data_IF_064347748122
#
_entry.id   IF_064347748122
#
_cell.length_a   1.000
_cell.length_b   1.000
_cell.length_c   1.000
_cell.angle_alpha   90.00
_cell.angle_beta   90.00
_cell.angle_gamma   90.00
#
_symmetry.space_group_name_H-M   'P 1'
#
loop_
_entity.id
_entity.type
_entity.pdbx_description
1 polymer ?
#
# COMPACT_ATOMS: atom_id res chain seq x y z
N UNK A 1 -9.22 14.68 22.16
CA UNK A 1 -8.34 15.62 21.25
C UNK A 1 -7.60 14.33 20.67
N UNK A 2 -7.19 14.69 19.50
CA UNK A 2 -6.58 13.54 18.76
C UNK A 2 -4.81 13.59 19.17
N UNK A 3 -4.66 12.63 19.66
CA UNK A 3 -3.40 12.28 20.36
C UNK A 3 -2.09 12.22 19.61
N UNK A 4 -1.09 12.66 18.81
CA UNK A 4 0.26 12.87 18.16
C UNK A 4 1.28 12.07 18.75
N UNK A 5 2.01 10.87 18.81
CA UNK A 5 2.89 10.32 19.15
C UNK A 5 4.57 10.85 18.82
N UNK A 6 5.55 10.74 19.27
CA UNK A 6 6.97 11.20 18.64
C UNK A 6 6.79 9.80 18.58
N UNK A 7 7.14 9.37 17.19
CA UNK A 7 8.24 8.23 16.89
C UNK A 7 9.73 8.42 16.00
N UNK A 8 10.49 7.54 16.23
CA UNK A 8 11.61 7.21 15.04
C UNK A 8 11.62 6.96 14.20
N UNK A 9 12.02 7.28 12.93
CA UNK A 9 12.03 6.16 11.77
C UNK A 9 13.64 5.27 12.08
N UNK A 10 12.72 4.19 12.01
CA UNK A 10 13.78 2.58 12.29
C UNK A 10 15.01 2.33 10.95
N UNK A 11 13.67 2.54 10.10
CA UNK A 11 14.20 2.02 8.18
C UNK A 11 13.73 3.19 7.72
N UNK A 12 14.36 3.30 6.51
CA UNK A 12 14.30 4.12 5.21
C UNK A 12 14.38 3.78 3.82
N UNK A 13 13.69 3.21 3.57
CA UNK A 13 13.70 2.31 2.05
C UNK A 13 13.25 2.80 0.58
N UNK A 14 14.10 2.75 -0.21
CA UNK A 14 13.90 3.67 -1.53
C UNK A 14 13.31 2.38 -2.08
N UNK A 15 11.76 2.42 -2.26
CA UNK A 15 10.74 1.98 -3.14
C UNK A 15 11.15 2.47 -5.02
N UNK A 16 11.05 3.44 -5.31
CA UNK A 16 11.25 3.82 -6.99
C UNK A 16 12.41 4.70 -6.64
N UNK A 17 12.69 5.75 -7.57
CA UNK A 17 13.21 6.74 -7.87
C UNK A 17 12.66 7.89 -7.26
N UNK A 18 11.40 7.85 -7.23
CA UNK A 18 10.33 8.95 -6.80
C UNK A 18 9.48 8.61 -5.25
N UNK A 19 9.33 7.71 -4.80
CA UNK A 19 8.68 6.90 -3.67
C UNK A 19 9.91 6.37 -2.21
N UNK A 20 9.55 6.20 -1.69
CA UNK A 20 10.06 5.82 -0.19
C UNK A 20 9.36 5.04 0.64
N UNK A 21 9.66 4.41 1.82
CA UNK A 21 9.09 3.64 2.90
C UNK A 21 9.72 4.22 3.94
N UNK A 22 8.75 4.23 4.78
CA UNK A 22 9.43 4.52 6.35
C UNK A 22 8.74 3.60 7.21
N UNK A 23 9.46 3.14 8.43
CA UNK A 23 9.25 2.01 9.03
C UNK A 23 9.31 2.96 10.42
N UNK A 24 8.58 2.75 11.45
CA UNK A 24 8.45 3.46 12.64
C UNK A 24 9.21 2.69 13.60
N UNK A 25 9.64 2.75 14.91
CA UNK A 25 9.91 2.49 15.64
C UNK A 25 8.96 2.45 16.94
N UNK A 26 8.45 1.41 17.41
CA UNK A 26 6.95 1.58 18.51
C UNK A 26 7.40 1.41 20.05
N UNK A 27 8.02 2.23 21.03
CA UNK A 27 8.03 1.99 21.80
C UNK A 27 6.77 0.76 22.75
N UNK A 28 7.47 0.08 23.26
CA UNK A 28 6.83 -0.87 24.28
C UNK A 28 5.17 -0.78 24.63
N UNK A 29 5.09 0.50 25.09
CA UNK A 29 4.14 1.22 25.90
C UNK A 29 3.22 2.13 25.13
N UNK A 30 3.72 1.74 23.67
CA UNK A 30 2.49 2.72 22.51
C UNK A 30 2.24 1.47 21.84
N UNK A 31 2.30 0.29 21.57
CA UNK A 31 2.50 -1.09 20.97
C UNK A 31 0.74 -1.16 20.70
N UNK A 32 -0.02 -0.80 21.73
CA UNK A 32 -1.42 -0.83 22.10
C UNK A 32 -2.13 0.04 21.51
N UNK A 33 -1.79 1.71 21.25
CA UNK A 33 -2.08 1.86 20.26
C UNK A 33 -1.77 2.56 19.03
N UNK A 34 -0.84 1.55 18.35
CA UNK A 34 -0.63 1.65 17.49
C UNK A 34 -0.88 0.17 16.47
N UNK A 35 -1.81 -0.43 17.04
CA UNK A 35 -2.72 -1.77 16.36
C UNK A 35 -3.45 -1.42 15.59
N UNK A 36 -3.48 -2.00 14.55
CA UNK A 36 -4.27 -1.02 13.35
C UNK A 36 -4.52 -2.80 12.36
N UNK A 37 -5.63 -2.44 11.60
CA UNK A 37 -6.32 -3.28 10.51
C UNK A 37 -6.10 -3.00 8.94
N UNK A 38 -5.38 -3.92 8.69
CA UNK A 38 -5.63 -3.89 7.01
C UNK A 38 -5.85 -2.59 6.44
N UNK A 39 -5.40 -1.63 5.50
CA UNK A 39 -5.63 -0.88 4.97
C UNK A 39 -6.22 0.38 5.83
N UNK A 40 -5.82 0.68 7.18
CA UNK A 40 -5.93 1.65 7.67
C UNK A 40 -4.63 2.56 7.75
N UNK A 41 -4.57 4.04 7.77
CA UNK A 41 -3.58 4.97 8.11
C UNK A 41 -2.95 5.68 9.09
N UNK A 42 -2.29 6.25 9.16
CA UNK A 42 -1.54 7.58 9.49
C UNK A 42 -1.56 8.66 9.63
N UNK A 43 -1.64 9.62 10.05
CA UNK A 43 -1.36 10.81 9.86
C UNK A 43 -0.15 10.96 10.19
N UNK A 44 0.82 11.79 9.64
CA UNK A 44 1.88 12.17 9.66
C UNK A 44 2.25 13.64 9.87
N UNK A 45 3.11 13.99 10.71
CA UNK A 45 2.95 15.56 11.25
C UNK A 45 4.35 16.22 11.46
N UNK A 46 4.69 17.13 10.96
CA UNK A 46 6.46 17.45 10.83
C UNK A 46 6.14 19.24 10.41
N UNK A 47 7.34 19.71 10.78
CA UNK A 47 7.64 21.31 11.05
C UNK A 47 8.30 21.55 9.48
N UNK A 48 7.89 21.69 8.49
CA UNK A 48 8.80 21.91 7.33
C UNK A 48 8.32 24.28 6.73
N UNK A 49 9.86 24.60 7.12
CA UNK A 49 9.69 26.11 6.73
C UNK A 49 9.02 26.77 7.44
N UNK A 50 9.34 26.25 8.88
CA UNK A 50 8.38 27.11 9.63
C UNK A 50 6.79 26.83 10.06
N UNK A 51 5.87 26.09 9.22
CA UNK A 51 4.94 25.60 8.90
C UNK A 51 4.38 24.42 9.89
N UNK A 52 3.84 23.73 9.99
CA UNK A 52 3.11 22.56 10.55
C UNK A 52 2.52 21.88 9.61
N UNK A 53 2.80 20.95 8.80
CA UNK A 53 2.33 20.29 7.52
C UNK A 53 2.21 18.77 8.11
N UNK A 54 0.57 18.55 7.87
CA UNK A 54 0.32 16.64 8.32
C UNK A 54 -0.42 16.48 7.06
N UNK A 55 -0.49 15.04 6.50
CA UNK A 55 -0.42 13.88 5.49
C UNK A 55 -0.63 12.73 6.03
N UNK A 56 -1.73 12.61 5.72
CA UNK A 56 -2.26 11.00 5.71
C UNK A 56 -1.43 9.98 4.66
N UNK A 57 -1.25 8.93 5.57
CA UNK A 57 -0.11 8.08 4.45
C UNK A 57 -1.42 6.76 4.70
N UNK A 58 -1.70 5.58 4.11
CA UNK A 58 -2.05 4.08 4.06
C UNK A 58 -0.63 3.47 5.24
N UNK A 59 -1.39 2.99 5.63
CA UNK A 59 -0.11 1.76 6.51
C UNK A 59 0.17 0.35 5.01
N UNK A 60 1.14 -0.17 4.68
CA UNK A 60 1.01 -0.85 4.07
C UNK A 60 2.01 -2.07 4.72
N UNK A 61 2.29 -2.31 5.84
CA UNK A 61 2.70 -3.63 6.55
C UNK A 61 1.32 -4.40 7.14
N UNK A 62 1.82 -5.81 7.55
CA UNK A 62 0.63 -6.05 7.82
C UNK A 62 0.27 -6.19 9.52
N UNK A 63 -0.91 -6.44 10.22
CA UNK A 63 -1.54 -5.96 11.70
C UNK A 63 -0.32 -7.03 12.03
N UNK A 64 0.65 -7.62 11.50
CA UNK A 64 0.82 -8.68 13.29
C UNK A 64 2.79 -8.91 12.01
N UNK A 65 3.18 -8.20 11.28
CA UNK A 65 4.51 -8.24 11.16
C UNK A 65 5.27 -7.73 11.96
N UNK A 66 4.76 -7.02 13.03
CA UNK A 66 5.53 -5.77 14.20
C UNK A 66 6.04 -4.57 13.83
N UNK A 67 5.81 -4.49 12.30
CA UNK A 67 6.26 -3.32 11.78
C UNK A 67 4.96 -2.32 11.41
N UNK A 68 4.83 -1.09 11.14
CA UNK A 68 4.08 0.13 10.93
C UNK A 68 5.46 0.78 10.30
N UNK A 69 4.64 0.31 9.17
CA UNK A 69 5.23 0.98 7.73
C UNK A 69 4.12 1.73 6.62
N UNK A 70 4.43 2.52 6.32
CA UNK A 70 3.51 3.74 5.01
C UNK A 70 4.79 4.07 4.28
N UNK A 71 3.97 4.08 3.29
CA UNK A 71 5.15 4.65 1.55
C UNK A 71 4.57 5.98 1.43
N UNK A 72 5.64 6.80 1.30
CA UNK A 72 5.28 8.20 0.47
C UNK A 72 5.45 8.33 -1.21
N UNK A 73 4.83 8.72 -1.78
CA UNK A 73 5.31 9.10 -2.98
C UNK A 73 5.29 10.45 -3.50
N UNK A 74 6.14 11.16 -3.95
CA UNK A 74 6.92 12.23 -4.36
C UNK A 74 5.44 12.52 -5.27
N UNK A 75 5.01 13.91 -5.33
CA UNK A 75 3.80 14.58 -6.02
C UNK A 75 4.19 16.05 -6.74
N UNK A 76 3.90 16.52 -7.57
CA UNK A 76 4.32 17.79 -8.15
C UNK A 76 3.52 18.85 -6.79
N UNK A 77 4.75 19.70 -6.80
CA UNK A 77 4.53 20.28 -5.87
C UNK A 77 3.74 20.39 -4.38
N UNK A 78 4.30 18.83 -4.09
CA UNK A 78 3.75 18.39 -2.66
C UNK A 78 5.12 18.54 -1.82
N UNK A 79 4.63 19.08 -0.71
CA UNK A 79 5.85 20.19 0.49
C UNK A 79 6.12 18.55 1.72
N UNK A 80 5.13 17.90 1.73
CA UNK A 80 5.40 16.94 2.66
C UNK A 80 6.09 15.90 1.81
N UNK A 81 5.63 15.36 0.89
CA UNK A 81 6.18 14.21 -0.07
C UNK A 81 7.68 14.42 -0.81
N UNK A 82 7.64 15.48 -1.41
CA UNK A 82 9.07 16.21 -1.21
C UNK A 82 10.31 16.15 -0.24
N UNK A 83 9.62 16.10 1.05
CA UNK A 83 10.68 16.32 2.34
C UNK A 83 10.87 15.30 2.71
N UNK A 84 9.96 14.47 2.52
CA UNK A 84 10.18 12.59 3.24
C UNK A 84 10.99 12.28 2.31
N UNK A 85 11.06 12.51 0.83
CA UNK A 85 12.10 11.54 -0.20
C UNK A 85 13.42 12.22 -0.51
N UNK A 86 13.12 13.24 0.46
CA UNK A 86 14.88 13.80 -0.35
C UNK A 86 15.35 14.69 1.11
N UNK A 87 14.75 14.35 2.35
CA UNK A 87 15.27 15.05 3.90
C UNK A 87 15.45 14.33 4.60
N UNK A 88 14.15 13.34 5.44
CA UNK A 88 14.15 12.23 5.99
C UNK A 88 15.12 11.22 5.76
N UNK A 89 15.76 10.70 6.89
CA UNK A 89 16.40 9.23 7.28
C UNK A 89 16.45 8.84 8.35
N UNK A 90 17.15 7.40 8.60
CA UNK A 90 16.72 6.67 9.75
C UNK A 90 17.18 7.73 11.04
N UNK A 91 16.60 7.71 12.38
CA UNK A 91 16.34 8.46 13.25
C UNK A 91 15.50 9.59 13.48
N UNK A 92 15.62 10.21 12.54
CA UNK A 92 14.74 11.58 12.05
C UNK A 92 13.10 11.18 13.40
N UNK A 93 12.69 11.92 13.74
CA UNK A 93 11.56 11.99 14.74
C UNK A 93 10.18 12.62 14.08
N UNK A 94 9.17 12.28 13.73
CA UNK A 94 7.72 12.06 13.33
C UNK A 94 7.08 12.07 14.26
N UNK A 95 5.59 13.34 14.41
CA UNK A 95 4.75 13.05 14.92
C UNK A 95 3.56 12.25 14.71
N UNK A 96 2.88 10.97 14.92
CA UNK A 96 2.77 10.27 13.70
C UNK A 96 1.30 10.01 14.97
N UNK A 97 0.11 10.20 14.65
CA UNK A 97 -0.95 10.07 14.62
C UNK A 97 -1.64 8.39 15.12
N UNK A 98 -2.11 7.86 15.76
CA UNK A 98 -2.89 6.85 16.07
C UNK A 98 -3.72 6.12 14.74
N UNK A 99 -3.51 4.99 14.09
CA UNK A 99 -3.98 4.50 13.03
C UNK A 99 -5.67 4.83 13.06
N UNK A 100 -5.73 4.91 11.98
CA UNK A 100 -7.69 5.31 11.48
C UNK A 100 -7.79 4.99 10.05
N UNK A 101 -8.77 5.11 9.91
CA UNK A 101 -10.11 4.79 8.41
C UNK A 101 -11.09 3.69 8.67
N UNK A 102 -11.44 3.72 7.74
CA UNK A 102 -12.83 2.64 7.43
C UNK A 102 -12.54 1.67 6.60
N UNK A 103 -11.44 2.09 5.37
CA UNK A 103 -11.41 1.52 4.10
C UNK A 103 -10.55 -0.07 4.91
N UNK A 104 -10.96 -0.99 5.16
CA UNK A 104 -10.46 -2.18 6.07
C UNK A 104 -10.85 -3.43 5.46
N UNK A 105 -9.81 -4.37 5.82
CA UNK A 105 -10.06 -5.99 5.42
C UNK A 105 -11.04 -5.77 6.50
N UNK A 106 -11.87 -6.99 6.19
CA UNK A 106 -12.75 -7.59 7.16
C UNK A 106 -12.69 -9.13 6.73
N UNK A 107 -12.05 -9.56 8.32
CA UNK A 107 -11.43 -10.94 8.02
C UNK A 107 -12.77 -12.26 7.37
N UNK A 108 -12.32 -13.05 6.89
CA UNK A 108 -13.15 -14.25 6.08
C UNK A 108 -12.68 -15.56 6.01
N UNK A 109 -13.29 -16.48 5.83
CA UNK A 109 -12.77 -17.67 6.06
C UNK A 109 -12.91 -18.37 5.12
N UNK A 110 -13.11 -17.76 3.87
CA UNK A 110 -13.11 -18.00 2.37
C UNK A 110 -13.45 -17.52 1.24
N UNK A 111 -12.93 -16.42 0.82
CA UNK A 111 -13.29 -15.55 0.02
C UNK A 111 -12.38 -15.16 -1.40
N UNK A 112 -12.68 -14.87 -2.69
CA UNK A 112 -12.25 -14.12 -3.46
C UNK A 112 -12.16 -12.55 -3.58
N UNK A 113 -11.03 -11.92 -2.97
CA UNK A 113 -10.83 -10.36 -2.94
C UNK A 113 -10.30 -10.60 -4.53
N UNK A 114 -10.87 -9.15 -5.06
CA UNK A 114 -10.40 -8.39 -5.96
C UNK A 114 -9.74 -6.86 -5.64
N UNK A 115 -8.45 -6.54 -5.66
CA UNK A 115 -7.58 -5.10 -5.74
C UNK A 115 -7.82 -4.11 -6.85
N UNK A 116 -8.38 -3.36 -7.21
CA UNK A 116 -7.26 -2.50 -8.35
C UNK A 116 -7.06 -1.58 -7.73
N UNK A 117 -5.86 -1.39 -7.72
CA UNK A 117 -4.92 -0.08 -7.55
C UNK A 117 -3.94 1.08 -8.80
N UNK A 118 -3.69 1.89 -8.12
CA UNK A 118 -3.14 2.51 -8.96
C UNK A 118 -2.16 3.50 -8.65
N UNK A 119 -0.74 2.90 -9.18
CA UNK A 119 0.03 4.17 -8.54
C UNK A 119 0.33 3.67 -6.78
N UNK A 120 0.48 4.99 -6.25
CA UNK A 120 0.39 4.94 -4.67
C UNK A 120 -0.71 4.26 -3.67
N UNK A 121 -2.01 4.08 -4.70
CA UNK A 121 -3.22 2.98 -4.28
C UNK A 121 -2.84 1.69 -4.04
N UNK A 122 -1.34 1.54 -4.27
CA UNK A 122 -1.14 0.01 -3.56
C UNK A 122 -0.71 0.20 -2.08
N UNK A 123 -0.43 1.16 -1.11
CA UNK A 123 -0.57 0.88 -0.25
C UNK A 123 -1.26 0.35 0.99
N UNK A 124 -2.68 0.59 0.86
CA UNK A 124 -3.40 -0.08 1.75
C UNK A 124 -4.29 -1.51 1.01
N UNK A 125 -3.77 -1.74 0.03
CA UNK A 125 -4.31 -3.00 -0.99
C UNK A 125 -3.02 -4.15 -0.41
N UNK A 126 -1.93 -3.85 -0.23
CA UNK A 126 -0.66 -4.61 -0.04
C UNK A 126 -0.62 -5.36 0.95
N UNK A 127 -1.08 -4.45 1.98
CA UNK A 127 -1.29 -4.45 3.68
C UNK A 127 -2.52 -5.72 4.14
N UNK A 128 -3.70 -5.54 3.00
CA UNK A 128 -4.61 -6.65 2.74
C UNK A 128 -4.33 -7.93 2.21
N UNK A 129 -3.02 -7.82 0.87
CA UNK A 129 -3.08 -9.09 0.25
C UNK A 129 -2.08 -9.77 0.87
N UNK A 130 -1.42 -9.23 1.93
CA UNK A 130 -0.78 -9.74 2.67
C UNK A 130 -1.10 -10.60 4.04
N UNK A 131 -1.98 -9.36 4.58
CA UNK A 131 -3.00 -10.28 5.80
C UNK A 131 -3.77 -11.10 5.16
N UNK A 132 -4.27 -11.38 4.30
CA UNK A 132 -5.13 -12.07 2.89
C UNK A 132 -4.38 -13.43 2.95
N UNK A 133 -3.00 -13.59 2.04
CA UNK A 133 -2.44 -14.59 2.51
C UNK A 133 -1.92 -15.54 3.50
N UNK A 134 -1.63 -14.67 4.22
CA UNK A 134 -0.74 -14.99 5.57
C UNK A 134 -1.89 -15.57 6.36
N UNK A 135 -3.69 -14.97 6.93
CA UNK A 135 -4.40 -15.57 7.76
C UNK A 135 -5.24 -16.53 7.23
N UNK A 136 -6.04 -16.11 5.96
CA UNK A 136 -6.76 -16.68 5.51
C UNK A 136 -6.30 -17.91 4.08
N UNK A 137 -6.11 -19.04 4.28
CA UNK A 137 -5.47 -20.07 3.70
C UNK A 137 -6.49 -20.72 2.68
N UNK A 138 -7.64 -20.62 2.85
CA UNK A 138 -8.81 -20.76 2.21
C UNK A 138 -9.33 -19.97 1.01
N UNK A 139 -8.66 -18.39 1.03
CA UNK A 139 -8.97 -17.26 0.33
C UNK A 139 -7.97 -16.95 -1.24
N UNK A 140 -8.31 -16.27 -1.73
CA UNK A 140 -7.55 -15.68 -2.79
C UNK A 140 -7.40 -14.50 -3.35
N UNK A 141 -6.62 -13.55 -3.99
CA UNK A 141 -6.63 -11.91 -3.48
C UNK A 141 -6.16 -12.20 -5.16
N UNK A 142 -6.80 -10.97 -6.10
CA UNK A 142 -6.46 -10.78 -7.58
C UNK A 142 -6.29 -9.27 -7.28
N UNK A 143 -5.06 -9.03 -7.82
CA UNK A 143 -4.62 -7.68 -8.18
C UNK A 143 -4.33 -7.24 -9.26
N UNK A 144 -5.07 -5.68 -10.41
CA UNK A 144 -4.56 -5.04 -11.04
C UNK A 144 -4.37 -3.49 -11.03
N UNK A 145 -2.91 -3.59 -10.94
CA UNK A 145 -2.30 -2.75 -10.70
C UNK A 145 -1.95 -1.65 -11.86
N UNK A 146 -2.38 -0.62 -11.67
CA UNK A 146 -1.73 0.28 -13.00
C UNK A 146 -0.64 1.05 -12.69
N UNK A 147 0.04 1.45 -13.31
CA UNK A 147 1.61 2.57 -13.29
C UNK A 147 1.83 2.89 -14.20
N UNK A 148 2.77 3.96 -14.53
CA UNK A 148 3.47 4.52 -15.58
C UNK A 148 3.98 3.54 -16.50
N UNK A 149 5.32 2.75 -15.59
CA UNK A 149 6.43 2.05 -16.25
C UNK A 149 6.58 0.99 -14.91
N UNK A 150 7.44 0.09 -15.71
CA UNK A 150 7.95 -0.90 -14.11
C UNK A 150 8.61 -0.30 -13.21
N UNK A 151 8.92 0.60 -13.72
CA UNK A 151 10.57 1.62 -12.62
C UNK A 151 9.73 2.41 -11.65
N UNK A 152 8.52 2.91 -12.01
CA UNK A 152 7.95 3.73 -11.55
C UNK A 152 6.72 2.75 -10.60
N UNK A 153 6.85 1.47 -10.55
CA UNK A 153 6.23 0.55 -9.46
C UNK A 153 6.77 0.31 -8.82
N UNK A 154 5.87 0.74 -7.69
CA UNK A 154 6.20 0.30 -5.88
C UNK A 154 6.25 -0.76 -5.71
N UNK A 155 6.82 -1.36 -4.97
CA UNK A 155 6.72 -2.45 -4.27
C UNK A 155 6.90 -3.73 -5.27
N UNK A 156 7.06 -3.49 -6.46
CA UNK A 156 7.05 -4.42 -7.83
C UNK A 156 8.13 -5.67 -6.89
N UNK A 157 9.34 -5.72 -6.55
CA UNK A 157 10.32 -6.99 -6.11
C UNK A 157 9.14 -8.07 -4.62
N UNK A 158 8.19 -6.75 -4.25
CA UNK A 158 7.78 -7.97 -2.90
C UNK A 158 6.68 -7.90 -3.67
N UNK A 159 5.64 -7.46 -4.72
CA UNK A 159 4.51 -8.38 -5.55
C UNK A 159 4.81 -9.76 -6.12
N UNK A 160 5.96 -9.38 -6.78
CA UNK A 160 6.53 -10.52 -7.59
C UNK A 160 6.75 -11.89 -7.04
N UNK A 161 7.55 -11.61 -5.98
CA UNK A 161 7.95 -12.46 -4.94
C UNK A 161 6.55 -13.32 -3.88
N UNK A 162 5.74 -12.50 -3.98
CA UNK A 162 4.34 -12.88 -3.42
C UNK A 162 3.75 -14.03 -4.44
N UNK A 163 3.84 -13.16 -5.53
CA UNK A 163 3.45 -13.76 -6.93
C UNK A 163 3.84 -15.58 -6.82
N UNK A 164 4.90 -15.35 -6.83
CA UNK A 164 5.26 -16.71 -6.73
C UNK A 164 5.66 -17.56 -5.89
N UNK A 165 5.44 -16.81 -4.69
CA UNK A 165 5.02 -18.25 -3.34
C UNK A 165 3.75 -18.09 -3.01
N UNK A 166 3.25 -17.67 -3.90
CA UNK A 166 1.49 -17.76 -3.54
C UNK A 166 0.78 -18.20 -4.64
N UNK A 167 1.23 -18.77 -5.57
CA UNK A 167 0.80 -19.15 -6.90
C UNK A 167 -1.05 -19.89 -6.67
N UNK A 168 -2.12 -19.54 -7.62
CA UNK A 168 -3.26 -19.79 -7.37
C UNK A 168 -4.11 -19.27 -6.56
N UNK A 169 -3.27 -18.44 -5.31
CA UNK A 169 -3.59 -17.59 -4.17
C UNK A 169 -3.52 -16.52 -4.58
N UNK A 170 -2.84 -16.36 -5.07
CA UNK A 170 -2.40 -14.26 -5.43
C UNK A 170 -1.93 -14.32 -7.14
N UNK A 171 -2.83 -13.88 -7.49
CA UNK A 171 -2.75 -13.38 -9.42
C UNK A 171 -2.32 -11.71 -9.31
N UNK A 172 -1.55 -11.43 -10.01
CA UNK A 172 -1.24 -10.40 -10.10
C UNK A 172 -0.98 -9.89 -11.81
N UNK A 173 -1.67 -8.61 -11.70
CA UNK A 173 -1.73 -8.47 -13.24
C UNK A 173 -1.44 -6.37 -13.07
N UNK A 174 -0.21 -6.27 -13.84
CA UNK A 174 0.48 -5.07 -14.45
C UNK A 174 -0.19 -4.61 -15.42
N UNK A 175 -0.75 -3.22 -15.29
CA UNK A 175 -0.89 -2.28 -16.65
C UNK A 175 -0.71 -0.87 -16.86
N UNK A 176 -0.01 -0.92 -17.83
CA UNK A 176 1.05 -0.19 -17.63
C UNK A 176 0.36 1.42 -19.35
N UNK A 177 0.63 2.56 -18.45
CA UNK A 177 -0.50 3.66 -19.34
C UNK A 177 1.57 4.37 -20.53
N UNK A 178 2.15 4.34 -19.82
CA UNK A 178 3.31 4.97 -20.76
C UNK A 178 4.38 3.77 -21.59
N UNK A 179 4.47 2.45 -21.15
CA UNK A 179 5.28 1.54 -21.80
C UNK A 179 4.33 0.12 -21.59
N UNK A 180 4.86 -0.39 -22.40
CA UNK A 180 4.35 -1.78 -22.85
C UNK A 180 5.58 -2.51 -22.54
N UNK A 181 5.07 -3.79 -21.83
CA UNK A 181 5.98 -4.88 -21.64
C UNK A 181 5.15 -5.96 -21.63
N UNK A 182 5.75 -7.39 -22.18
CA UNK A 182 5.47 -8.81 -22.02
C UNK A 182 4.85 -9.24 -20.55
N UNK A 183 3.46 -9.50 -21.25
CA UNK A 183 2.29 -9.99 -19.78
C UNK A 183 1.77 -8.90 -19.14
N UNK A 184 2.24 -7.74 -19.64
CA UNK A 184 1.43 -6.75 -19.48
C UNK A 184 0.39 -5.87 -20.30
N UNK A 185 -1.20 -5.65 -19.57
CA UNK A 185 -1.52 -4.82 -20.81
C UNK A 185 -1.29 -3.17 -20.61
N UNK A 186 -2.27 -2.41 -21.53
CA UNK A 186 -1.22 -1.13 -21.97
C UNK A 186 -2.47 -0.22 -21.73
N UNK A 187 -1.95 1.09 -20.74
CA UNK A 187 -2.98 1.60 -20.74
C UNK A 187 -3.25 2.09 -19.33
N UNK A 188 -4.47 3.31 -19.24
CA UNK A 188 -4.95 3.34 -17.83
C UNK A 188 -6.04 2.32 -17.68
N UNK A 189 -6.03 2.03 -16.07
CA UNK A 189 -7.05 1.08 -15.55
C UNK A 189 -8.60 1.80 -15.74
N UNK A 190 -9.63 0.80 -16.51
CA UNK A 190 -10.66 1.51 -17.08
C UNK A 190 -11.31 0.73 -17.13
N UNK A 191 -12.89 0.71 -17.34
CA UNK A 191 -13.83 -0.60 -17.55
C UNK A 191 -13.39 -0.94 -18.34
N UNK A 192 -12.81 -1.04 -19.65
CA UNK A 192 -12.45 -1.85 -20.57
C UNK A 192 -11.03 -3.12 -20.07
N UNK A 193 -10.46 -2.59 -19.72
CA UNK A 193 -9.26 -3.82 -18.38
C UNK A 193 -10.08 -4.32 -17.38
N UNK A 194 -10.81 -3.96 -16.80
CA UNK A 194 -11.39 -4.55 -15.31
C UNK A 194 -12.57 -5.18 -15.96
N UNK A 195 -13.30 -5.45 -16.79
CA UNK A 195 -14.23 -6.11 -17.47
C UNK A 195 -13.56 -7.62 -18.68
N UNK A 196 -12.24 -6.65 -18.80
CA UNK A 196 -11.18 -8.12 -19.51
C UNK A 196 -10.96 -9.26 -18.84
N UNK A 197 -10.92 -8.88 -17.14
CA UNK A 197 -10.40 -9.62 -16.11
C UNK A 197 -11.60 -10.48 -15.83
N UNK A 198 -11.96 -9.46 -15.25
CA UNK A 198 -13.51 -10.30 -14.38
C UNK A 198 -14.39 -11.20 -15.68
N UNK A 199 -14.87 -10.81 -16.56
CA UNK A 199 -15.73 -11.47 -17.64
C UNK A 199 -15.16 -12.49 -18.47
N UNK A 200 -13.32 -12.35 -18.94
CA UNK A 200 -13.29 -13.25 -19.70
C UNK A 200 -12.10 -14.53 -18.52
N UNK A 201 -11.14 -13.81 -18.19
CA UNK A 201 -10.05 -14.46 -16.71
C UNK A 201 -10.88 -15.28 -15.94
N UNK A 202 -11.55 -14.03 -15.15
CA UNK A 202 -12.20 -14.95 -14.04
C UNK A 202 -13.54 -15.09 -14.00
N UNK A 203 -14.42 -15.32 -15.23
CA UNK A 203 -15.46 -14.98 -15.68
C UNK A 203 -16.58 -16.41 -14.63
N UNK A 204 -15.53 -17.36 -13.90
CA UNK A 204 -16.06 -18.64 -13.26
C UNK A 204 -15.73 -18.16 -11.38
N UNK A 205 -15.42 -17.14 -11.73
CA UNK A 205 -14.55 -16.59 -9.88
C UNK A 205 -16.04 -15.92 -9.59
N UNK A 206 -16.45 -15.63 -8.64
CA UNK A 206 -16.95 -14.87 -7.94
C UNK A 206 -16.52 -14.01 -6.56
N UNK A 207 -16.04 -12.47 -7.31
CA UNK A 207 -15.84 -11.65 -6.18
C UNK A 207 -16.67 -11.51 -5.43
N UNK A 208 -16.71 -11.46 -4.14
CA UNK A 208 -17.33 -10.90 -2.94
C UNK A 208 -16.69 -9.03 -2.69
N UNK A 209 -15.42 -9.10 -2.58
CA UNK A 209 -14.84 -8.12 -2.06
C UNK A 209 -13.79 -7.30 -3.00
N UNK A 210 -14.41 -6.22 -3.37
CA UNK A 210 -13.95 -5.76 -4.10
C UNK A 210 -12.98 -4.01 -3.90
N UNK A 211 -12.06 -4.02 -3.80
CA UNK A 211 -10.96 -2.74 -2.66
C UNK A 211 -10.51 -2.18 -4.59
N UNK A 212 -10.88 -0.76 -4.09
CA UNK A 212 -10.74 0.50 -5.02
C UNK A 212 -9.86 1.33 -4.69
N UNK A 213 -8.29 1.79 -4.88
CA UNK A 213 -7.35 2.61 -4.12
C UNK A 213 -6.59 3.31 -5.52
N UNK A 214 -6.54 4.95 -5.04
CA UNK A 214 -5.83 5.24 -6.69
C UNK A 214 -6.48 6.42 -7.20
N UNK A 215 -5.71 7.15 -7.88
CA UNK A 215 -6.55 8.49 -8.73
C UNK A 215 -7.57 8.22 -9.53
#
# INVERSE_FOLDING_TARGET
MSTFHKLSIKNYIQETANAVSLVFDIPENLKTNFSFKAGQYLTLKTMINGNEIRRAYSICSTPHSGDLKVAIKTVENGIFSTHATSKLKVGDILEVHEPEGKFILEPSKSNNYIGIAAGSGITPVLSMIKTVLEKEPSSSFTLLYGNKSSEETMFKSELDELSGSYGGRFNLHYIFSRQKEEGSLFGRIDKGHTNYYIKNIYKNWSFKTVFLCGP
#
